data_IF_701046690351
#
_entry.id   IF_701046690351
#
_cell.length_a   1.000
_cell.length_b   1.000
_cell.length_c   1.000
_cell.angle_alpha   90.00
_cell.angle_beta   90.00
_cell.angle_gamma   90.00
#
_symmetry.space_group_name_H-M   'P 1'
#
loop_
_entity.id
_entity.type
_entity.pdbx_description
1 polymer ?
#
# COMPACT_ATOMS: atom_id res chain seq x y z
N UNK A 1 -49.84 -15.80 41.39
CA UNK A 1 -48.99 -16.65 42.89
C UNK A 1 -47.58 -15.89 42.70
N UNK A 2 -47.14 -16.46 43.87
CA UNK A 2 -45.99 -15.18 44.79
C UNK A 2 -44.65 -16.06 43.94
N UNK A 3 -44.73 -17.49 43.75
CA UNK A 3 -43.71 -18.02 42.98
C UNK A 3 -43.79 -17.99 41.30
N UNK A 4 -44.82 -17.53 40.45
CA UNK A 4 -44.68 -17.28 39.06
C UNK A 4 -43.91 -16.03 38.47
N UNK A 5 -44.60 -14.88 39.61
CA UNK A 5 -43.55 -13.53 39.44
C UNK A 5 -42.16 -13.39 39.99
N UNK A 6 -41.46 -14.58 41.14
CA UNK A 6 -40.23 -14.65 41.16
C UNK A 6 -39.24 -15.44 39.96
N UNK A 7 -40.55 -16.52 39.56
CA UNK A 7 -39.71 -16.88 37.58
C UNK A 7 -39.17 -15.99 36.89
N UNK A 8 -40.47 -14.78 36.50
CA UNK A 8 -40.14 -13.92 35.80
C UNK A 8 -39.05 -13.17 35.95
N UNK A 9 -38.95 -12.67 37.16
CA UNK A 9 -38.18 -11.72 37.12
C UNK A 9 -36.51 -12.60 37.05
N UNK A 10 -36.67 -13.97 37.73
CA UNK A 10 -34.67 -13.98 37.30
C UNK A 10 -34.70 -14.15 36.01
N UNK A 11 -35.70 -15.01 34.72
CA UNK A 11 -35.43 -15.03 33.56
C UNK A 11 -34.99 -13.49 32.74
N UNK A 12 -35.58 -12.50 33.35
CA UNK A 12 -35.53 -10.81 32.41
C UNK A 12 -34.26 -10.58 33.24
N UNK A 13 -33.66 -11.00 34.55
CA UNK A 13 -32.67 -10.63 34.94
C UNK A 13 -31.48 -11.48 34.11
N UNK A 14 -31.58 -12.40 34.07
CA UNK A 14 -30.63 -13.37 33.09
C UNK A 14 -30.30 -12.63 31.64
N UNK A 15 -31.27 -12.22 31.17
CA UNK A 15 -31.18 -11.91 29.33
C UNK A 15 -30.37 -10.80 29.38
N UNK A 16 -30.66 -9.83 30.95
CA UNK A 16 -30.39 -8.62 30.88
C UNK A 16 -28.51 -8.47 31.09
N UNK A 17 -28.52 -9.80 31.84
CA UNK A 17 -27.10 -9.89 31.98
C UNK A 17 -26.37 -10.48 30.85
N UNK A 18 -26.45 -11.45 30.14
CA UNK A 18 -26.11 -11.58 28.95
C UNK A 18 -26.44 -10.47 27.77
N UNK A 19 -26.93 -9.52 27.37
CA UNK A 19 -27.08 -8.77 26.73
C UNK A 19 -25.71 -7.52 26.91
N UNK A 20 -25.99 -7.24 28.62
CA UNK A 20 -24.77 -7.03 28.72
C UNK A 20 -22.96 -7.14 28.63
N UNK A 21 -23.11 -7.94 28.96
CA UNK A 21 -21.84 -8.88 28.82
C UNK A 21 -21.28 -9.15 27.19
N UNK A 22 -22.42 -9.15 26.38
CA UNK A 22 -21.86 -8.89 24.91
C UNK A 22 -21.97 -7.43 24.21
N UNK A 23 -22.43 -7.11 25.13
CA UNK A 23 -22.45 -5.01 24.38
C UNK A 23 -20.94 -4.99 25.26
N UNK A 24 -20.62 -5.11 26.49
CA UNK A 24 -18.72 -5.18 26.58
C UNK A 24 -18.01 -5.80 26.01
N UNK A 25 -18.21 -7.02 25.64
CA UNK A 25 -17.58 -7.62 24.79
C UNK A 25 -17.05 -7.04 23.67
N UNK A 26 -18.23 -6.56 22.48
CA UNK A 26 -18.39 -5.90 21.81
C UNK A 26 -17.16 -4.39 21.45
N UNK A 27 -17.42 -3.71 22.80
CA UNK A 27 -17.00 -2.72 22.89
C UNK A 27 -15.62 -2.49 22.95
N UNK A 28 -15.18 -3.66 23.45
CA UNK A 28 -13.63 -4.23 23.93
C UNK A 28 -12.95 -4.49 22.48
N UNK A 29 -13.50 -5.34 22.04
CA UNK A 29 -13.16 -5.99 20.74
C UNK A 29 -13.27 -4.49 19.29
N UNK A 30 -13.74 -3.82 19.41
CA UNK A 30 -14.16 -2.53 18.62
C UNK A 30 -13.23 -1.42 19.11
N UNK A 31 -12.58 -1.58 20.51
CA UNK A 31 -11.92 -0.66 20.59
C UNK A 31 -10.60 -1.30 20.45
N UNK A 32 -10.23 -2.75 20.52
CA UNK A 32 -8.71 -3.05 20.22
C UNK A 32 -8.94 -3.15 19.00
N UNK A 33 -9.46 -3.22 17.86
CA UNK A 33 -9.68 -3.31 16.43
C UNK A 33 -8.92 -1.83 16.08
N UNK A 34 -10.03 -0.93 16.81
CA UNK A 34 -9.60 0.70 16.40
C UNK A 34 -7.79 0.98 16.57
N UNK A 35 -7.94 0.16 17.72
CA UNK A 35 -6.47 0.38 18.16
C UNK A 35 -5.14 -0.19 17.29
N UNK A 36 -5.53 -1.37 16.80
CA UNK A 36 -4.63 -2.06 15.84
C UNK A 36 -4.57 -1.28 14.88
N UNK A 37 -5.97 -0.29 13.67
CA UNK A 37 -5.83 -0.08 12.93
C UNK A 37 -4.67 1.27 12.78
N UNK A 38 -5.36 2.07 14.14
CA UNK A 38 -4.39 3.29 14.51
C UNK A 38 -2.99 2.93 14.40
N UNK A 39 -2.55 1.73 15.14
CA UNK A 39 -1.36 1.30 14.77
C UNK A 39 -0.43 0.98 13.69
N UNK A 40 -1.32 0.19 12.78
CA UNK A 40 -1.05 -0.30 11.38
C UNK A 40 -0.92 0.84 10.20
N UNK A 41 -1.90 2.38 11.00
CA UNK A 41 -2.07 3.42 10.47
C UNK A 41 -0.78 4.42 10.36
N UNK A 42 -0.27 4.57 11.55
CA UNK A 42 1.08 5.26 11.85
C UNK A 42 2.31 4.12 11.34
N UNK A 43 2.69 2.79 10.78
CA UNK A 43 3.61 2.54 10.38
C UNK A 43 3.93 2.82 9.19
N UNK A 44 2.23 2.47 8.34
CA UNK A 44 2.28 3.07 6.76
C UNK A 44 3.17 4.31 6.81
N UNK A 45 2.55 5.30 7.53
CA UNK A 45 2.62 6.79 7.16
C UNK A 45 4.77 7.32 7.85
N UNK A 46 4.91 6.17 7.87
CA UNK A 46 6.68 6.36 8.75
C UNK A 46 7.72 5.79 7.54
N UNK A 47 6.71 4.96 6.53
CA UNK A 47 7.26 4.63 5.28
C UNK A 47 7.76 5.75 4.90
N UNK A 48 9.14 5.93 3.53
CA UNK A 48 9.50 6.77 2.82
C UNK A 48 9.10 6.18 1.37
N UNK A 49 7.69 5.96 1.17
CA UNK A 49 7.68 5.52 -0.15
C UNK A 49 6.13 5.59 -0.48
N UNK A 50 6.07 5.66 -1.28
CA UNK A 50 4.36 5.83 -2.09
C UNK A 50 4.02 3.92 -1.95
N UNK A 51 2.42 3.79 -1.21
CA UNK A 51 1.97 2.81 -1.37
C UNK A 51 0.65 2.66 -2.22
N UNK A 52 0.14 1.87 -3.13
CA UNK A 52 -1.01 1.74 -3.73
C UNK A 52 -1.53 0.51 -3.76
N UNK A 53 -2.81 0.29 -3.50
CA UNK A 53 -3.40 -0.98 -3.99
C UNK A 53 -4.20 -0.98 -4.89
N UNK A 54 -4.15 -1.83 -5.96
CA UNK A 54 -5.22 -1.74 -7.24
C UNK A 54 -5.66 -3.01 -7.25
N UNK A 55 -6.95 -2.86 -7.62
CA UNK A 55 -7.94 -4.38 -7.73
C UNK A 55 -7.67 -4.59 -9.53
N UNK A 56 -7.93 -5.71 -10.00
CA UNK A 56 -7.63 -6.41 -11.80
C UNK A 56 -8.15 -5.53 -12.30
N UNK A 57 -8.85 -4.47 -12.10
CA UNK A 57 -9.65 -3.82 -12.89
C UNK A 57 -9.08 -2.59 -12.86
N UNK A 58 -8.38 -2.28 -12.59
CA UNK A 58 -7.30 -1.04 -12.24
C UNK A 58 -7.52 0.08 -11.25
N UNK A 59 -8.92 -0.46 -10.80
CA UNK A 59 -9.54 0.39 -9.64
C UNK A 59 -8.23 0.77 -8.27
N UNK A 60 -8.23 1.55 -7.82
CA UNK A 60 -7.41 2.27 -6.79
C UNK A 60 -8.24 1.70 -5.72
N UNK A 61 -8.08 0.81 -4.71
CA UNK A 61 -8.91 0.72 -3.38
C UNK A 61 -8.43 1.68 -2.10
N UNK A 62 -7.03 1.67 -2.26
CA UNK A 62 -6.49 2.57 -1.30
C UNK A 62 -4.72 3.06 -1.79
N UNK A 63 -4.24 4.15 -0.85
CA UNK A 63 -3.38 4.64 -1.06
C UNK A 63 -2.26 5.28 -0.05
N UNK A 64 -1.23 5.32 0.29
CA UNK A 64 -0.56 5.85 1.19
C UNK A 64 0.52 6.84 0.25
N UNK A 65 0.35 7.92 -0.18
CA UNK A 65 1.43 8.46 -1.48
C UNK A 65 2.04 9.83 -0.65
N UNK A 66 1.52 10.42 0.65
CA UNK A 66 1.44 11.90 0.80
C UNK A 66 3.39 12.02 0.52
N UNK A 67 4.17 10.96 1.47
CA UNK A 67 5.88 11.51 0.81
C UNK A 67 6.25 11.52 -0.56
N UNK A 68 5.29 11.13 -1.45
CA UNK A 68 6.37 11.59 -2.80
C UNK A 68 4.72 11.96 -3.65
N UNK A 69 3.51 12.92 -3.48
CA UNK A 69 2.62 13.12 -3.52
C UNK A 69 3.46 14.99 -3.75
N UNK A 70 3.91 15.16 -3.32
CA UNK A 70 4.61 16.92 -3.03
C UNK A 70 5.40 16.74 -4.51
N UNK A 71 6.15 15.75 -4.95
CA UNK A 71 7.38 15.78 -6.09
C UNK A 71 6.46 15.32 -7.40
N UNK A 72 5.24 14.97 -7.22
CA UNK A 72 4.59 14.74 -8.60
C UNK A 72 3.12 15.81 -8.84
N UNK A 73 3.65 16.80 -9.78
CA UNK A 73 2.48 18.16 -9.89
C UNK A 73 1.25 17.58 -10.41
N UNK A 74 0.01 17.49 -9.80
CA UNK A 74 -1.21 17.09 -10.29
C UNK A 74 -1.48 15.71 -10.62
N UNK A 75 -0.46 15.25 -10.38
CA UNK A 75 -0.73 13.20 -10.12
C UNK A 75 -0.97 12.77 -9.21
N UNK A 76 -2.46 11.82 -9.09
CA UNK A 76 -3.08 11.66 -8.03
C UNK A 76 -3.91 10.16 -7.85
N UNK A 77 -3.44 9.22 -6.94
CA UNK A 77 -3.91 8.03 -6.77
C UNK A 77 -5.47 8.14 -6.09
N UNK A 78 -6.50 8.20 -6.84
CA UNK A 78 -7.87 8.40 -5.97
C UNK A 78 -8.28 6.90 -5.83
N UNK A 79 -8.97 6.98 -4.12
CA UNK A 79 -9.84 5.07 -4.34
C UNK A 79 -11.00 5.24 -4.89
N UNK A 80 -11.19 4.31 -5.31
CA UNK A 80 -12.64 4.49 -6.42
C UNK A 80 -12.31 4.43 -7.69
N UNK A 81 -11.43 5.53 -8.03
CA UNK A 81 -11.19 5.74 -9.75
C UNK A 81 -10.12 4.48 -10.06
N UNK A 82 -10.29 5.04 -11.77
CA UNK A 82 -9.29 3.93 -12.54
C UNK A 82 -7.71 5.10 -12.25
N UNK A 83 -6.62 3.78 -11.75
CA UNK A 83 -5.70 4.72 -11.96
C UNK A 83 -4.93 4.84 -12.85
N UNK A 84 -4.54 4.83 -13.87
CA UNK A 84 -4.18 5.16 -15.69
C UNK A 84 -5.15 6.68 -15.64
N UNK A 85 -5.89 6.98 -15.18
CA UNK A 85 -7.44 7.97 -15.42
C UNK A 85 -6.73 9.09 -14.76
N UNK A 86 -6.39 8.76 -13.35
CA UNK A 86 -5.64 9.91 -12.55
C UNK A 86 -4.83 10.05 -11.98
N UNK A 87 -3.90 9.35 -12.11
CA UNK A 87 -2.36 9.22 -12.05
C UNK A 87 -1.46 9.45 -13.30
N UNK A 88 -1.71 8.53 -14.76
CA UNK A 88 -1.21 9.13 -15.89
C UNK A 88 -1.91 10.24 -16.65
N UNK A 89 -3.18 10.37 -16.43
CA UNK A 89 -4.07 11.46 -16.85
C UNK A 89 -4.52 10.67 -18.80
N UNK A 90 -4.67 9.27 -18.89
CA UNK A 90 -4.86 8.54 -20.03
C UNK A 90 -6.04 7.70 -19.61
N UNK A 91 -6.58 7.42 -20.83
CA UNK A 91 -7.81 6.84 -21.17
C UNK A 91 -7.65 4.96 -20.97
N UNK A 92 -6.43 5.07 -21.87
CA UNK A 92 -5.80 3.10 -21.76
C UNK A 92 -4.65 3.21 -20.28
N UNK A 93 -4.04 1.75 -19.58
CA UNK A 93 -3.04 1.35 -19.15
C UNK A 93 -1.99 1.92 -20.13
N UNK A 94 -0.95 2.30 -19.17
CA UNK A 94 0.58 2.64 -19.16
C UNK A 94 1.14 1.86 -20.13
N UNK A 95 2.47 2.07 -21.31
CA UNK A 95 2.53 1.22 -21.91
C UNK A 95 3.54 0.33 -21.54
N UNK A 96 4.57 0.44 -20.52
CA UNK A 96 5.40 -0.31 -19.73
C UNK A 96 4.60 -0.33 -18.10
N UNK A 97 3.47 -0.07 -18.14
CA UNK A 97 2.75 -0.30 -17.17
C UNK A 97 3.57 -1.67 -15.81
N UNK A 98 4.13 -1.63 -14.91
CA UNK A 98 4.49 -2.41 -13.93
C UNK A 98 3.59 -3.57 -13.44
N UNK A 99 1.99 -2.78 -13.16
CA UNK A 99 1.07 -3.33 -12.82
C UNK A 99 0.54 -4.58 -13.69
N UNK A 100 0.22 -3.83 -14.84
CA UNK A 100 -0.10 -4.43 -15.92
C UNK A 100 0.56 -5.66 -15.84
N UNK A 101 1.83 -5.97 -16.17
CA UNK A 101 2.77 -6.77 -16.14
C UNK A 101 2.89 -7.88 -14.55
N UNK A 102 2.98 -7.11 -13.93
CA UNK A 102 2.94 -8.17 -12.42
C UNK A 102 1.67 -9.22 -12.61
N UNK A 103 0.35 -8.32 -12.89
CA UNK A 103 -0.93 -9.35 -12.89
C UNK A 103 -1.17 -10.70 -13.86
N UNK A 104 0.12 -10.27 -15.17
CA UNK A 104 -0.14 -10.94 -15.95
C UNK A 104 0.99 -12.14 -15.81
N UNK A 105 1.69 -11.53 -15.23
CA UNK A 105 2.39 -13.36 -15.25
C UNK A 105 2.56 -13.56 -13.76
N UNK A 106 1.89 -13.03 -12.77
CA UNK A 106 1.96 -13.26 -11.53
C UNK A 106 3.02 -13.52 -10.72
N UNK A 107 4.23 -12.35 -11.46
CA UNK A 107 5.33 -12.11 -10.52
C UNK A 107 5.71 -10.28 -10.18
N UNK A 108 6.73 -10.17 -9.20
CA UNK A 108 6.70 -9.04 -9.27
C UNK A 108 8.04 -8.56 -10.09
N UNK A 109 7.11 -8.04 -10.40
CA UNK A 109 7.98 -6.63 -11.84
C UNK A 109 8.58 -5.80 -10.90
N UNK A 110 9.98 -5.16 -11.40
CA UNK A 110 10.44 -3.77 -11.07
C UNK A 110 10.78 -2.97 -12.11
N UNK A 111 10.52 -1.57 -12.48
CA UNK A 111 11.14 -0.34 -13.33
C UNK A 111 10.95 0.78 -12.54
N UNK A 112 11.58 1.63 -13.74
CA UNK A 112 12.18 2.67 -13.04
C UNK A 112 11.49 3.93 -13.93
N UNK A 113 11.11 4.62 -13.58
CA UNK A 113 10.16 5.34 -14.48
C UNK A 113 10.75 7.15 -13.99
N UNK A 114 10.79 7.81 -14.63
CA UNK A 114 10.97 9.50 -14.47
C UNK A 114 9.65 10.02 -14.06
N UNK A 115 8.98 10.90 -13.87
CA UNK A 115 8.10 11.55 -13.54
C UNK A 115 8.23 13.09 -13.07
N UNK A 116 8.20 14.25 -14.10
CA UNK A 116 9.15 15.08 -14.14
C UNK A 116 10.41 15.11 -13.84
N UNK A 117 10.82 15.61 -12.75
CA UNK A 117 12.24 15.61 -12.63
C UNK A 117 12.71 14.59 -11.57
N UNK A 118 11.97 13.91 -11.09
CA UNK A 118 12.32 12.89 -10.31
C UNK A 118 12.02 11.24 -10.68
N UNK A 119 12.99 10.58 -10.16
CA UNK A 119 13.42 9.08 -10.69
C UNK A 119 12.63 8.47 -9.69
N UNK A 120 11.56 7.61 -10.03
CA UNK A 120 10.93 6.49 -9.03
C UNK A 120 11.00 5.06 -9.46
N UNK A 121 11.77 4.01 -8.43
CA UNK A 121 11.33 2.51 -8.47
C UNK A 121 10.20 2.33 -8.40
N UNK A 122 9.49 1.54 -9.36
CA UNK A 122 7.99 1.28 -8.85
C UNK A 122 8.30 -0.12 -9.06
N UNK A 123 7.61 -0.93 -7.85
CA UNK A 123 7.53 -2.25 -7.62
C UNK A 123 6.51 -2.59 -7.70
N UNK A 124 6.10 -3.26 -8.59
CA UNK A 124 4.83 -4.08 -8.75
C UNK A 124 4.39 -5.55 -7.76
N UNK A 125 3.61 -6.08 -7.14
CA UNK A 125 3.52 -6.90 -6.53
C UNK A 125 1.91 -7.37 -7.02
N UNK A 126 1.97 -8.65 -6.99
CA UNK A 126 0.65 -9.35 -7.16
C UNK A 126 0.51 -9.70 -6.13
N UNK A 127 -1.16 -9.69 -6.11
CA UNK A 127 -2.19 -10.02 -4.86
C UNK A 127 -2.82 -11.08 -5.09
N UNK A 128 -2.88 -12.03 -4.63
CA UNK A 128 -3.99 -13.18 -4.22
C UNK A 128 -4.81 -13.37 -3.70
N UNK A 129 -5.70 -13.83 -4.03
CA UNK A 129 -6.60 -13.55 -3.16
C UNK A 129 -7.20 -14.68 -2.15
N UNK A 130 -6.47 -16.29 -2.31
CA UNK A 130 -6.39 -17.52 -1.89
C UNK A 130 -4.94 -17.63 -1.07
N UNK A 131 -4.87 -18.38 -0.12
CA UNK A 131 -3.31 -18.96 0.68
C UNK A 131 -2.53 -20.02 -0.85
N UNK A 132 -3.86 -20.36 -1.74
CA UNK A 132 -2.79 -21.20 -3.15
C UNK A 132 -2.06 -20.65 -4.27
N UNK A 133 -2.39 -19.06 -3.96
CA UNK A 133 -1.59 -17.85 -5.13
C UNK A 133 -2.33 -18.70 -6.59
N UNK A 134 -3.60 -18.90 -6.31
CA UNK A 134 -4.40 -19.11 -7.88
C UNK A 134 -4.83 -18.22 -8.31
N UNK A 135 -5.68 -17.26 -7.90
CA UNK A 135 -6.04 -16.59 -7.91
C UNK A 135 -6.13 -15.00 -7.73
N UNK A 136 -5.09 -13.93 -8.96
CA UNK A 136 -4.51 -12.75 -8.65
C UNK A 136 -6.08 -11.75 -8.39
N UNK A 137 -5.87 -11.33 -7.40
CA UNK A 137 -7.47 -10.12 -7.07
C UNK A 137 -6.96 -8.70 -7.62
N UNK A 138 -5.71 -8.17 -7.32
CA UNK A 138 -4.65 -7.19 -7.65
C UNK A 138 -3.82 -6.79 -7.34
N UNK A 139 -3.09 -6.05 -7.17
CA UNK A 139 -1.47 -5.51 -6.97
C UNK A 139 -1.03 -4.76 -6.27
N UNK A 140 0.07 -4.83 -5.30
CA UNK A 140 0.65 -3.50 -4.55
C UNK A 140 1.98 -3.41 -5.36
N UNK A 141 1.35 -1.53 -5.77
CA UNK A 141 2.39 -0.46 -6.28
C UNK A 141 3.07 -0.03 -4.91
N UNK A 142 4.61 -0.37 -5.08
CA UNK A 142 5.39 0.59 -4.00
C UNK A 142 6.51 1.48 -5.41
N UNK A 143 6.13 3.00 -4.48
CA UNK A 143 6.78 3.96 -5.31
C UNK A 143 8.12 4.55 -4.47
N UNK A 144 9.44 4.32 -4.79
CA UNK A 144 9.89 4.93 -4.21
C UNK A 144 10.89 5.79 -5.07
N UNK A 145 11.17 6.69 -4.41
CA UNK A 145 12.25 8.21 -4.97
C UNK A 145 13.67 7.73 -4.90
N UNK A 146 14.34 7.61 -6.04
CA UNK A 146 15.66 6.87 -6.67
C UNK A 146 16.63 8.12 -6.89
N UNK A 147 16.21 9.27 -6.82
CA UNK A 147 17.04 10.70 -7.66
C UNK A 147 18.22 10.82 -7.06
N UNK A 148 18.25 10.83 -6.04
CA UNK A 148 19.57 11.03 -4.93
C UNK A 148 20.40 9.81 -4.95
N UNK A 149 20.17 8.77 -4.83
CA UNK A 149 20.31 7.56 -4.78
C UNK A 149 21.48 7.15 -6.59
N UNK A 150 20.46 7.31 -7.65
CA UNK A 150 21.16 7.74 -8.71
C UNK A 150 22.11 8.90 -9.22
N UNK A 151 21.99 10.18 -8.60
CA UNK A 151 22.79 10.92 -8.78
C UNK A 151 23.96 10.53 -7.93
N UNK A 152 24.13 9.41 -6.54
CA UNK A 152 25.38 9.11 -6.14
C UNK A 152 25.93 8.33 -6.88
N UNK A 153 25.18 7.52 -7.50
CA UNK A 153 26.09 6.16 -7.89
C UNK A 153 26.73 6.92 -9.27
N UNK A 154 26.05 7.84 -9.96
CA UNK A 154 27.05 8.32 -10.92
C UNK A 154 28.24 9.04 -10.72
N UNK A 155 28.01 9.95 -9.55
CA UNK A 155 29.23 10.46 -8.87
C UNK A 155 30.59 9.55 -8.53
N UNK A 156 30.17 8.35 -7.85
CA UNK A 156 30.82 7.28 -7.60
C UNK A 156 31.54 6.75 -8.65
N UNK A 157 30.32 6.61 -9.94
CA UNK A 157 31.49 5.90 -11.14
C UNK A 157 31.87 6.84 -11.87
N UNK A 158 31.90 8.22 -11.63
CA UNK A 158 32.84 8.62 -12.68
C UNK A 158 33.89 9.13 -12.08
N UNK A 159 34.07 8.90 -10.35
CA UNK A 159 35.22 8.97 -9.68
C UNK A 159 36.31 7.91 -9.87
N UNK A 160 35.71 6.55 -9.81
CA UNK A 160 35.89 5.57 -10.00
C UNK A 160 36.94 5.49 -11.61
N UNK A 161 36.09 6.19 -12.77
CA UNK A 161 36.83 5.65 -13.88
C UNK A 161 37.90 7.33 -13.68
N UNK A 162 38.00 8.33 -13.67
CA UNK A 162 38.94 8.98 -13.09
C UNK A 162 40.22 8.79 -12.30
N UNK A 163 39.94 7.89 -11.14
CA UNK A 163 40.92 7.51 -10.01
C UNK A 163 42.01 6.42 -11.14
N UNK A 164 41.10 4.98 -12.01
CA UNK A 164 41.54 4.26 -12.99
C UNK A 164 42.41 4.51 -14.01
N UNK A 165 41.67 5.88 -14.47
CA UNK A 165 42.31 6.43 -15.42
C UNK A 165 43.93 7.05 -15.68
N UNK A 166 43.95 7.76 -13.85
CA UNK A 166 44.95 8.28 -13.59
C UNK A 166 46.14 7.55 -12.84
N UNK A 167 45.61 6.09 -12.70
CA UNK A 167 46.65 5.34 -11.98
C UNK A 167 47.43 4.75 -13.78
N UNK A 168 46.37 4.34 -14.56
CA UNK A 168 47.02 3.96 -16.14
C UNK A 168 48.31 5.05 -16.35
N UNK A 169 47.94 6.18 -16.54
CA UNK A 169 48.78 7.44 -16.48
C UNK A 169 50.25 7.31 -15.68
N UNK A 170 49.75 6.53 -14.66
CA UNK A 170 51.50 6.94 -14.01
C UNK A 170 52.06 5.15 -13.89
N UNK A 171 51.75 4.36 -14.60
CA UNK A 171 52.41 3.18 -14.84
C UNK A 171 53.02 3.27 -16.30
#
# INVERSE_FOLDING_TARGET
SWEGEKKWLLATRWDITQLKNYERELVAAKEELEKALKKQKLALKSIDFGLIYIDKNYRVQWEETRQIASLVKGRRYIPGKICYQTSALRNEPCGQCAFKKAIEQGKIIRHTIRVDDVDFEVTATPVFGDEKETEIIGGLLRFENITEKLKMNRMLQEAKEKAEESNRLKS
#
